data_IF_754373049743
#
_entry.id   IF_754373049743
#
_cell.length_a   1.000
_cell.length_b   1.000
_cell.length_c   1.000
_cell.angle_alpha   90.00
_cell.angle_beta   90.00
_cell.angle_gamma   90.00
#
_symmetry.space_group_name_H-M   'P 1'
#
loop_
_entity.id
_entity.type
_entity.pdbx_description
1 polymer ?
#
# COMPACT_ATOMS: atom_id res chain seq x y z
N UNK A 1 -1.74 -9.49 -28.55
CA UNK A 1 -2.88 -9.16 -27.67
C UNK A 1 -3.20 -7.47 -28.00
N UNK A 2 -4.58 -7.83 -28.62
CA UNK A 2 -5.16 -6.32 -28.89
C UNK A 2 -5.44 -5.42 -27.60
N UNK A 3 -4.33 -3.89 -28.34
CA UNK A 3 -4.06 -2.77 -27.67
C UNK A 3 -5.52 -2.44 -26.47
N UNK A 4 -6.78 -2.81 -26.95
CA UNK A 4 -8.11 -3.03 -26.65
C UNK A 4 -8.19 -3.78 -25.38
N UNK A 5 -7.78 -4.71 -25.47
CA UNK A 5 -7.57 -6.04 -23.81
C UNK A 5 -7.21 -5.46 -22.87
N UNK A 6 -5.70 -5.00 -23.36
CA UNK A 6 -5.27 -4.06 -22.45
C UNK A 6 -5.39 -2.99 -21.98
N UNK A 7 -6.33 -2.03 -22.36
CA UNK A 7 -7.12 -0.59 -21.61
C UNK A 7 -8.26 -1.34 -20.88
N UNK A 8 -8.67 -2.16 -21.30
CA UNK A 8 -9.74 -2.71 -20.11
C UNK A 8 -9.48 -3.19 -19.30
N UNK A 9 -8.26 -3.96 -18.93
CA UNK A 9 -7.49 -4.71 -18.10
C UNK A 9 -6.37 -3.59 -16.76
N UNK A 10 -6.48 -2.53 -16.90
CA UNK A 10 -5.67 -1.31 -16.49
C UNK A 10 -6.45 -1.19 -15.26
N UNK A 11 -8.09 -0.33 -15.56
CA UNK A 11 -9.00 -0.27 -14.79
C UNK A 11 -8.67 -1.25 -13.20
N UNK A 12 -9.15 -2.53 -13.79
CA UNK A 12 -8.94 -3.42 -13.18
C UNK A 12 -7.68 -4.46 -12.16
N UNK A 13 -6.71 -3.32 -12.73
CA UNK A 13 -5.28 -3.21 -11.56
C UNK A 13 -5.42 -2.42 -10.29
N UNK A 14 -6.38 -1.73 -10.15
CA UNK A 14 -7.42 -1.27 -8.92
C UNK A 14 -8.51 -1.92 -8.03
N UNK A 15 -8.35 -2.89 -7.97
CA UNK A 15 -9.57 -4.34 -7.63
C UNK A 15 -9.00 -3.88 -6.51
N UNK A 16 -7.86 -4.98 -6.26
CA UNK A 16 -7.06 -4.85 -5.04
C UNK A 16 -7.44 -3.29 -4.02
N UNK A 17 -7.55 -2.51 -4.50
CA UNK A 17 -7.67 -1.08 -3.63
C UNK A 17 -9.05 -1.04 -3.17
N UNK A 18 -9.75 -1.05 -4.17
CA UNK A 18 -11.21 -0.82 -4.27
C UNK A 18 -11.70 -2.42 -2.99
N UNK A 19 -10.69 -3.29 -3.14
CA UNK A 19 -11.00 -4.51 -1.91
C UNK A 19 -10.63 -3.78 -0.32
N UNK A 20 -9.55 -3.29 -1.01
CA UNK A 20 -9.11 -3.15 0.96
C UNK A 20 -9.92 -1.54 1.11
N UNK A 21 -10.32 -0.92 0.20
CA UNK A 21 -11.36 0.20 0.83
C UNK A 21 -12.73 0.04 1.39
N UNK A 22 -13.05 -1.41 0.92
CA UNK A 22 -14.16 -1.85 1.51
C UNK A 22 -14.40 -2.66 2.93
N UNK A 23 -13.26 -3.19 3.01
CA UNK A 23 -12.59 -3.96 4.28
C UNK A 23 -12.14 -2.74 5.10
N UNK A 24 -11.46 -1.67 5.05
CA UNK A 24 -11.76 -0.76 5.98
C UNK A 24 -13.36 -0.42 6.58
N UNK A 25 -13.99 0.37 5.72
CA UNK A 25 -15.26 1.00 5.71
C UNK A 25 -16.27 -0.34 6.61
N UNK A 26 -16.22 -1.79 5.89
CA UNK A 26 -16.64 -2.55 6.95
C UNK A 26 -16.52 -2.78 8.34
N UNK A 27 -14.96 -2.73 8.64
CA UNK A 27 -14.40 -2.71 9.80
C UNK A 27 -14.72 -1.18 10.74
N UNK A 28 -14.84 -0.02 10.47
CA UNK A 28 -15.08 1.43 10.53
C UNK A 28 -16.36 1.52 10.91
N UNK A 29 -17.69 0.88 9.94
CA UNK A 29 -18.78 0.87 10.24
C UNK A 29 -19.17 0.03 11.54
N UNK A 30 -18.46 -0.97 12.48
CA UNK A 30 -18.79 -1.93 13.55
C UNK A 30 -18.47 -0.72 14.72
N UNK A 31 -19.61 -0.70 15.62
CA UNK A 31 -19.44 -0.22 16.59
C UNK A 31 -17.91 -0.29 17.90
N UNK A 32 -18.03 0.81 18.54
CA UNK A 32 -16.49 0.58 19.12
C UNK A 32 -16.57 -0.33 20.25
N UNK A 33 -17.85 -1.29 20.59
CA UNK A 33 -17.52 -2.02 21.61
C UNK A 33 -17.24 -3.51 20.35
N UNK A 34 -17.84 -3.97 19.13
CA UNK A 34 -17.59 -5.25 18.33
C UNK A 34 -16.13 -4.64 17.71
N UNK A 35 -15.73 -3.49 17.79
CA UNK A 35 -14.18 -3.36 17.18
C UNK A 35 -13.47 -3.88 18.33
N UNK A 36 -13.82 -3.17 19.35
CA UNK A 36 -12.83 -3.43 21.05
C UNK A 36 -12.67 -5.32 21.12
N UNK A 37 -14.17 -5.64 21.15
CA UNK A 37 -13.94 -7.37 21.37
C UNK A 37 -12.99 -8.05 20.27
N UNK A 38 -13.29 -7.72 19.17
CA UNK A 38 -12.64 -8.32 18.00
C UNK A 38 -10.89 -8.06 18.33
N UNK A 39 -10.31 -6.49 18.60
CA UNK A 39 -9.55 -6.54 19.00
C UNK A 39 -8.33 -7.68 20.13
N UNK A 40 -9.59 -7.32 21.23
CA UNK A 40 -9.59 -8.16 22.42
C UNK A 40 -9.17 -9.65 22.04
N UNK A 41 -9.90 -10.43 21.66
CA UNK A 41 -9.29 -11.81 21.12
C UNK A 41 -7.68 -11.95 20.41
N UNK A 42 -7.92 -11.14 19.41
CA UNK A 42 -6.12 -11.11 18.65
C UNK A 42 -5.51 -10.68 20.16
N UNK A 43 -5.83 -9.76 20.67
CA UNK A 43 -4.52 -9.37 21.75
C UNK A 43 -4.70 -10.73 22.85
N UNK A 44 -5.58 -11.55 23.12
CA UNK A 44 -5.55 -12.97 23.96
C UNK A 44 -4.61 -13.74 22.99
N UNK A 45 -4.85 -13.87 22.14
CA UNK A 45 -4.29 -15.03 21.38
C UNK A 45 -2.69 -14.64 21.31
N UNK A 46 -2.32 -13.33 20.96
CA UNK A 46 -0.95 -12.47 21.10
C UNK A 46 0.01 -13.29 22.22
N UNK A 47 -1.11 -12.61 23.64
CA UNK A 47 -0.93 -12.85 24.92
C UNK A 47 -0.48 -14.53 24.81
N UNK A 48 -1.29 -15.46 24.64
CA UNK A 48 -1.43 -16.47 24.47
C UNK A 48 -0.01 -17.26 24.53
N UNK A 49 0.20 -17.05 22.96
CA UNK A 49 1.21 -17.70 21.78
C UNK A 49 2.41 -17.34 23.02
N UNK A 50 2.59 -16.30 23.50
CA UNK A 50 4.00 -15.17 23.79
C UNK A 50 4.39 -16.08 24.98
N UNK A 51 3.35 -16.07 25.91
CA UNK A 51 3.67 -17.17 27.12
C UNK A 51 4.25 -18.34 26.69
N UNK A 52 3.47 -19.12 25.81
CA UNK A 52 3.80 -20.12 25.80
C UNK A 52 5.09 -20.14 25.23
N UNK A 53 5.41 -19.33 23.93
CA UNK A 53 6.60 -19.46 23.40
C UNK A 53 7.92 -18.98 24.62
N UNK A 54 7.70 -18.36 25.35
CA UNK A 54 8.72 -17.71 26.70
C UNK A 54 8.00 -18.33 27.43
N UNK A 55 7.64 -19.72 27.63
CA UNK A 55 7.43 -20.49 29.04
C UNK A 55 7.39 -19.15 29.83
N UNK A 56 6.79 -17.87 30.18
CA UNK A 56 6.58 -17.35 31.33
C UNK A 56 5.47 -17.85 32.45
N UNK A 57 5.10 -18.50 32.11
CA UNK A 57 4.07 -19.57 33.28
C UNK A 57 2.85 -18.46 33.40
N UNK A 58 2.46 -17.73 32.77
CA UNK A 58 0.75 -16.41 33.16
C UNK A 58 0.06 -17.14 33.25
N UNK A 59 -0.57 -16.89 34.51
CA UNK A 59 -2.06 -17.80 34.81
C UNK A 59 -3.42 -16.89 34.02
N UNK A 60 -4.20 -17.75 33.41
CA UNK A 60 -5.39 -17.27 32.92
C UNK A 60 -6.08 -15.64 33.03
N UNK A 61 -5.97 -15.34 34.45
CA UNK A 61 -6.23 -13.57 34.72
C UNK A 61 -5.00 -12.84 34.06
N UNK A 62 -3.87 -13.65 34.33
CA UNK A 62 -2.47 -12.54 33.89
C UNK A 62 -3.04 -12.45 32.61
N UNK A 63 -2.97 -13.62 31.60
CA UNK A 63 -2.92 -13.24 30.07
C UNK A 63 -4.16 -12.16 29.76
N UNK A 64 -5.59 -12.52 29.99
CA UNK A 64 -6.69 -11.26 30.23
C UNK A 64 -6.70 -10.38 30.67
N UNK A 65 -5.60 -10.04 31.87
CA UNK A 65 -5.23 -8.81 32.24
C UNK A 65 -4.54 -7.86 30.69
N UNK A 66 -3.21 -8.39 30.03
CA UNK A 66 -2.18 -7.99 29.57
C UNK A 66 -3.01 -7.77 28.20
N UNK A 67 -4.15 -8.57 27.54
CA UNK A 67 -5.15 -8.45 26.83
C UNK A 67 -5.85 -7.19 26.43
N UNK A 68 -6.23 -7.17 27.67
CA UNK A 68 -6.96 -5.98 27.62
C UNK A 68 -6.10 -4.54 27.76
N UNK A 69 -4.97 -4.39 28.43
CA UNK A 69 -3.90 -3.67 27.81
C UNK A 69 -3.35 -3.34 26.60
N UNK A 70 -3.21 -4.61 26.11
CA UNK A 70 -2.77 -4.30 24.33
C UNK A 70 -3.97 -4.01 23.75
N UNK A 71 -5.24 -4.55 23.72
CA UNK A 71 -6.34 -4.40 22.61
C UNK A 71 -6.21 -3.02 22.17
N UNK A 72 -6.32 -1.81 22.76
CA UNK A 72 -5.97 -0.78 21.77
C UNK A 72 -5.09 -0.25 21.37
N UNK A 73 -4.04 -1.05 21.64
CA UNK A 73 -2.72 -0.27 20.54
C UNK A 73 -2.81 -1.59 19.56
N UNK A 74 -3.15 -2.75 19.64
CA UNK A 74 -3.43 -3.55 18.88
C UNK A 74 -4.49 -3.02 17.73
N UNK A 75 -5.42 -2.51 18.16
CA UNK A 75 -6.90 -2.24 17.10
C UNK A 75 -5.73 -1.47 16.37
N UNK A 76 -5.30 0.19 16.66
CA UNK A 76 -4.61 1.08 16.03
C UNK A 76 -3.70 0.40 15.11
N UNK A 77 -2.55 -0.37 15.68
CA UNK A 77 -1.87 -1.54 14.52
C UNK A 77 -3.05 -1.94 13.58
N UNK A 78 -3.79 -2.28 13.80
CA UNK A 78 -4.42 -3.37 12.48
C UNK A 78 -4.91 -2.12 12.17
N UNK A 79 -5.81 -1.02 12.27
CA UNK A 79 -5.81 0.42 11.21
C UNK A 79 -4.65 0.63 10.60
N UNK A 80 -3.44 0.87 10.91
CA UNK A 80 -2.55 1.45 10.37
C UNK A 80 -1.61 0.33 9.28
N UNK A 81 -1.66 -0.85 9.85
CA UNK A 81 -1.61 -2.03 8.61
C UNK A 81 -2.93 -2.12 7.21
N UNK A 82 -4.16 -1.40 7.74
CA UNK A 82 -5.01 -1.63 6.73
C UNK A 82 -4.95 -0.34 6.03
N UNK A 83 -4.06 0.56 6.19
CA UNK A 83 -3.97 1.83 5.26
C UNK A 83 -2.46 1.26 4.73
N UNK A 84 -1.47 0.96 5.30
CA UNK A 84 -0.14 0.51 4.86
C UNK A 84 -1.15 -0.68 3.51
N UNK A 85 -1.54 -1.19 3.44
CA UNK A 85 -1.88 -2.77 2.44
C UNK A 85 -2.77 -1.26 1.44
N UNK A 86 -3.88 -0.91 1.90
CA UNK A 86 -4.54 0.22 0.94
C UNK A 86 -3.36 0.89 0.13
N UNK A 87 -2.59 1.53 0.44
CA UNK A 87 -1.01 2.76 -0.07
C UNK A 87 -0.73 1.56 -0.43
N UNK A 88 0.01 0.48 -0.46
CA UNK A 88 0.38 -0.83 -1.22
C UNK A 88 -0.10 -0.75 -2.79
N UNK A 89 -1.64 -1.14 -2.44
CA UNK A 89 -2.68 -1.72 -3.35
C UNK A 89 -2.70 -0.49 -4.07
N UNK A 90 -2.70 1.15 -3.81
CA UNK A 90 -3.08 2.15 -4.74
C UNK A 90 -2.00 2.60 -5.36
N UNK A 91 -0.84 2.14 -4.91
CA UNK A 91 0.84 2.77 -5.27
C UNK A 91 1.01 2.12 -6.36
N UNK A 92 1.03 0.64 -6.49
CA UNK A 92 1.20 -0.08 -7.63
C UNK A 92 0.92 0.06 -8.89
N UNK A 93 -0.19 0.11 -9.40
CA UNK A 93 -0.73 0.56 -10.50
C UNK A 93 -0.29 1.84 -11.09
N UNK A 94 -0.17 2.90 -10.09
CA UNK A 94 0.14 4.20 -9.92
C UNK A 94 1.57 3.90 -10.16
N UNK A 95 2.22 3.16 -9.81
CA UNK A 95 3.78 2.67 -10.30
C UNK A 95 4.34 2.45 -11.89
N UNK A 96 3.19 1.58 -11.87
CA UNK A 96 3.13 0.57 -13.02
C UNK A 96 2.90 1.28 -14.17
N UNK A 97 2.00 2.19 -14.53
CA UNK A 97 1.43 2.87 -14.96
C UNK A 97 2.23 4.77 -15.38
N UNK A 98 3.14 4.31 -14.76
CA UNK A 98 4.39 5.48 -14.95
C UNK A 98 4.22 6.57 -13.76
N UNK A 99 3.68 6.80 -12.95
CA UNK A 99 3.59 7.74 -11.88
C UNK A 99 5.10 7.38 -10.94
N UNK A 100 5.92 7.75 -10.65
CA UNK A 100 6.90 7.92 -9.98
C UNK A 100 7.23 8.74 -8.88
N UNK A 101 8.39 8.60 -8.12
CA UNK A 101 9.15 9.49 -6.99
C UNK A 101 8.33 10.20 -6.37
N UNK A 102 8.61 11.85 -6.25
CA UNK A 102 7.76 12.44 -5.59
C UNK A 102 6.26 12.46 -6.05
N UNK A 103 5.67 13.08 -7.31
CA UNK A 103 4.39 12.70 -7.75
C UNK A 103 3.87 11.17 -7.22
N UNK A 104 4.45 10.27 -7.25
CA UNK A 104 3.79 8.90 -6.49
C UNK A 104 3.36 9.39 -5.40
N UNK A 105 4.13 9.61 -4.24
CA UNK A 105 4.03 9.92 -2.66
C UNK A 105 3.15 10.89 -2.49
N UNK A 106 2.96 12.48 -3.68
CA UNK A 106 1.23 12.57 -3.14
C UNK A 106 0.78 12.21 -3.90
N UNK A 107 -0.05 12.19 -4.75
CA UNK A 107 -0.71 11.36 -5.39
C UNK A 107 -1.46 10.01 -4.78
N UNK A 108 -0.98 9.19 -4.23
CA UNK A 108 -1.17 7.95 -3.65
C UNK A 108 -1.33 8.63 -1.88
N UNK A 109 -0.12 9.57 -1.38
CA UNK A 109 -0.63 10.07 0.02
C UNK A 109 -1.74 10.47 -0.42
N UNK A 110 -2.09 11.55 -0.92
CA UNK A 110 -3.59 12.10 -0.79
C UNK A 110 -4.97 11.40 -0.85
N UNK A 111 -4.65 10.28 -1.70
CA UNK A 111 -6.05 9.35 -1.78
C UNK A 111 -5.90 8.70 -0.48
N UNK A 112 -5.12 8.07 0.38
CA UNK A 112 -5.08 7.48 1.51
C UNK A 112 -4.96 8.37 2.76
N UNK A 113 -4.36 9.38 2.93
CA UNK A 113 -4.86 10.14 4.05
C UNK A 113 -6.66 10.97 3.90
N UNK A 114 -6.97 11.25 2.74
CA UNK A 114 -8.31 12.07 2.46
C UNK A 114 -9.06 10.73 2.74
N UNK A 115 -8.70 9.32 2.13
CA UNK A 115 -8.97 7.77 3.03
C UNK A 115 -9.56 8.18 4.20
N UNK A 116 -8.48 8.40 4.91
CA UNK A 116 -7.88 8.31 6.44
C UNK A 116 -9.37 9.03 7.21
N UNK A 117 -9.26 10.12 6.44
CA UNK A 117 -9.87 11.10 6.90
C UNK A 117 -11.30 11.21 6.93
N UNK A 118 -11.85 10.74 5.58
CA UNK A 118 -13.26 10.34 5.09
C UNK A 118 -13.70 9.26 5.88
N UNK A 119 -12.63 7.99 6.33
CA UNK A 119 -12.75 6.94 7.51
C UNK A 119 -13.41 7.58 9.22
N UNK A 120 -12.77 8.34 9.55
CA UNK A 120 -12.42 9.29 10.76
C UNK A 120 -14.27 10.17 10.81
N UNK A 121 -14.21 10.40 10.01
CA UNK A 121 -15.32 11.11 9.42
C UNK A 121 -16.40 10.33 9.56
N UNK A 122 -16.59 9.16 9.06
CA UNK A 122 -17.60 8.00 8.94
C UNK A 122 -17.90 7.30 10.89
N UNK A 123 -16.59 7.36 11.33
CA UNK A 123 -16.64 6.69 12.66
C UNK A 123 -17.23 7.97 13.63
N UNK A 124 -17.12 8.80 13.63
CA UNK A 124 -17.79 9.80 13.92
C UNK A 124 -19.25 9.89 14.46
N UNK A 125 -20.08 8.92 13.32
CA UNK A 125 -21.44 8.65 13.03
C UNK A 125 -21.93 7.73 13.74
N UNK A 126 -20.74 6.51 14.27
CA UNK A 126 -20.80 5.02 14.81
C UNK A 126 -21.01 5.18 16.69
N UNK A 127 -22.03 4.58 16.98
CA UNK A 127 -21.95 4.51 18.52
C UNK A 127 -20.65 4.01 19.24
N UNK A 128 -19.99 4.79 20.30
CA UNK A 128 -18.99 4.14 20.95
C UNK A 128 -17.34 4.38 20.46
N UNK A 129 -17.96 5.43 19.17
CA UNK A 129 -16.22 5.66 18.19
C UNK A 129 -16.13 7.32 18.38
N UNK A 130 -14.87 7.70 18.78
CA UNK A 130 -14.67 9.16 18.95
C UNK A 130 -13.48 9.40 17.99
N UNK A 131 -14.10 10.64 17.34
CA UNK A 131 -12.81 10.96 16.08
C UNK A 131 -11.98 11.37 16.72
N UNK A 132 -10.80 10.87 15.85
CA UNK A 132 -9.38 11.34 16.60
C UNK A 132 -8.32 11.75 15.23
N UNK A 133 -7.80 13.18 15.59
CA UNK A 133 -6.81 13.52 14.33
C UNK A 133 -5.47 12.86 14.48
N UNK A 134 -5.42 12.03 15.33
CA UNK A 134 -4.03 11.17 15.92
C UNK A 134 -4.38 9.77 15.29
N UNK A 135 -5.60 9.32 15.43
CA UNK A 135 -5.69 8.44 14.46
C UNK A 135 -5.56 8.48 13.19
N UNK A 136 -6.21 9.54 12.35
CA UNK A 136 -5.72 9.75 10.84
C UNK A 136 -3.93 9.96 11.02
N UNK A 137 -3.68 10.66 11.87
CA UNK A 137 -2.29 10.90 11.78
C UNK A 137 -1.08 9.18 11.80
N UNK A 138 -1.76 8.26 12.35
CA UNK A 138 -1.31 7.00 12.70
C UNK A 138 -1.37 6.17 11.22
N UNK A 139 -2.40 6.25 10.80
CA UNK A 139 -2.93 5.72 9.41
C UNK A 139 -1.90 6.22 8.34
N UNK A 140 -1.98 7.93 8.37
CA UNK A 140 -1.27 8.06 7.29
C UNK A 140 -0.13 7.71 7.63
N UNK A 141 0.30 7.36 8.67
CA UNK A 141 2.11 6.76 8.67
C UNK A 141 2.07 5.39 7.97
N UNK A 142 1.17 4.54 8.15
CA UNK A 142 0.78 3.46 7.91
C UNK A 142 1.06 3.29 5.79
N UNK A 143 0.34 4.16 5.40
CA UNK A 143 0.25 4.52 3.86
C UNK A 143 1.41 5.02 4.02
N UNK A 144 1.96 5.91 4.29
CA UNK A 144 3.67 6.49 3.96
C UNK A 144 4.62 5.13 4.11
N UNK A 145 4.66 4.70 4.67
CA UNK A 145 5.48 3.18 4.47
C UNK A 145 5.14 2.14 3.13
N UNK A 146 3.51 1.85 3.59
CA UNK A 146 3.50 1.50 2.17
C UNK A 146 3.67 2.17 0.87
N UNK A 147 3.75 3.53 0.54
CA UNK A 147 3.97 3.87 -0.98
C UNK A 147 5.53 3.46 -0.88
N UNK A 148 6.49 3.97 0.09
CA UNK A 148 7.64 3.81 0.45
C UNK A 148 8.16 1.87 0.08
N UNK A 149 7.44 0.79 0.60
CA UNK A 149 7.37 -0.05 0.42
C UNK A 149 7.55 -0.64 -1.59
N UNK A 150 6.30 -0.13 -2.22
CA UNK A 150 5.96 -0.17 -3.40
C UNK A 150 7.54 0.38 -4.07
N UNK A 151 7.53 2.07 -3.72
CA UNK A 151 8.63 2.31 -4.27
C UNK A 151 10.23 1.44 -4.36
N UNK A 152 9.87 1.28 -3.39
CA UNK A 152 11.63 -0.15 -2.93
C UNK A 152 11.62 -0.98 -4.03
N UNK A 153 10.69 -1.36 -3.85
CA UNK A 153 10.12 -3.28 -4.42
C UNK A 153 10.32 -2.89 -5.66
N UNK A 154 8.93 -1.80 -6.71
CA UNK A 154 9.14 -1.70 -7.67
C UNK A 154 10.65 -1.16 -8.62
N UNK A 155 11.79 -0.30 -7.54
CA UNK A 155 12.64 0.08 -8.11
C UNK A 155 13.66 -0.92 -7.69
N UNK A 156 13.66 -1.61 -6.83
CA UNK A 156 15.10 -3.13 -7.02
C UNK A 156 14.20 -4.09 -8.39
N UNK A 157 13.58 -4.29 -7.94
CA UNK A 157 13.07 -5.44 -9.07
C UNK A 157 12.79 -4.40 -10.67
N UNK A 158 12.19 -3.62 -10.77
CA UNK A 158 12.13 -3.03 -12.64
C UNK A 158 12.88 -2.23 -13.19
N UNK A 159 14.10 -1.75 -12.28
CA UNK A 159 14.51 -0.53 -12.65
C UNK A 159 15.34 -1.29 -13.75
N UNK A 160 15.97 -2.75 -13.32
CA UNK A 160 17.06 -3.15 -14.11
C UNK A 160 16.59 -3.87 -15.55
N UNK A 161 15.43 -4.38 -15.61
CA UNK A 161 15.21 -4.30 -16.84
C UNK A 161 14.74 -3.28 -17.83
N UNK A 162 14.41 -2.00 -17.32
CA UNK A 162 14.32 -0.79 -17.77
C UNK A 162 15.34 -0.29 -17.72
N UNK A 163 16.65 -0.43 -17.04
CA UNK A 163 17.57 0.21 -17.31
C UNK A 163 18.27 -0.26 -19.38
N UNK A 164 18.41 -1.63 -18.96
CA UNK A 164 18.35 -2.53 -19.98
C UNK A 164 17.77 -2.40 -21.41
N UNK A 165 16.71 -2.38 -21.30
CA UNK A 165 15.68 -2.00 -22.47
C UNK A 165 15.60 -0.61 -23.04
N UNK A 166 16.39 0.18 -22.33
CA UNK A 166 16.71 1.55 -22.25
C UNK A 166 18.17 1.67 -23.74
N UNK A 167 19.37 1.34 -22.94
CA UNK A 167 20.43 0.78 -23.32
C UNK A 167 20.07 -0.11 -24.89
N UNK A 168 19.29 -1.00 -25.05
CA UNK A 168 18.95 -1.43 -26.51
C UNK A 168 18.67 -0.44 -26.89
N UNK A 169 17.43 0.53 -26.90
CA UNK A 169 16.75 1.21 -27.37
C UNK A 169 17.69 2.54 -28.10
N UNK A 170 18.59 2.37 -27.42
CA UNK A 170 19.77 3.66 -27.94
C UNK A 170 20.96 3.02 -28.63
N UNK A 171 21.07 1.90 -28.35
CA UNK A 171 21.69 0.82 -29.00
C UNK A 171 21.72 0.89 -30.95
N UNK A 172 20.25 0.53 -30.91
CA UNK A 172 19.59 0.62 -32.24
C UNK A 172 19.09 1.91 -32.61
N UNK A 173 19.20 3.07 -31.94
CA UNK A 173 19.20 4.30 -32.89
C UNK A 173 20.47 4.66 -33.55
N UNK A 174 21.32 4.61 -32.64
CA UNK A 174 22.75 4.80 -33.28
C UNK A 174 23.30 4.13 -34.38
N UNK A 175 22.78 2.31 -34.44
CA UNK A 175 22.94 2.18 -35.62
C UNK A 175 22.05 2.33 -36.71
N UNK A 176 20.97 3.05 -36.47
CA UNK A 176 19.86 3.30 -37.53
C UNK A 176 20.65 4.94 -38.27
N UNK A 177 21.47 5.72 -37.20
CA UNK A 177 21.74 7.04 -37.20
C UNK A 177 22.86 6.63 -38.23
N UNK A 178 24.14 5.53 -37.65
CA UNK A 178 25.13 5.61 -38.71
C UNK A 178 24.55 4.77 -40.06
N UNK A 179 23.83 3.95 -40.10
CA UNK A 179 23.36 3.32 -41.73
C UNK A 179 23.01 4.91 -42.49
N UNK A 180 22.01 5.90 -42.02
CA UNK A 180 21.51 6.62 -42.89
C UNK A 180 22.83 7.57 -43.02
N UNK A 181 23.83 7.61 -41.91
CA UNK A 181 24.92 8.88 -42.24
C UNK A 181 25.96 7.88 -43.52
N UNK A 182 26.18 6.75 -43.52
CA UNK A 182 26.63 6.19 -44.64
C UNK A 182 26.13 5.97 -45.90
N UNK A 183 24.82 5.60 -46.12
CA UNK A 183 23.92 5.82 -46.93
C UNK A 183 24.13 7.62 -47.80
N UNK A 184 23.86 8.67 -46.98
CA UNK A 184 24.18 9.87 -47.33
C UNK A 184 25.38 10.03 -47.95
N UNK A 185 26.65 9.47 -47.16
CA UNK A 185 28.13 9.44 -47.87
C UNK A 185 28.18 8.78 -49.40
N UNK A 186 27.29 7.48 -49.50
CA UNK A 186 27.74 6.69 -50.95
C UNK A 186 26.54 7.35 -51.85
N UNK A 187 25.58 8.06 -51.90
CA UNK A 187 25.14 9.30 -52.37
C UNK A 187 25.65 10.11 -53.19
N UNK A 188 26.58 10.71 -52.02
CA UNK A 188 27.26 11.93 -52.88
C UNK A 188 28.79 11.68 -53.31
N UNK A 189 29.10 10.45 -53.77
CA UNK A 189 29.74 9.78 -54.72
C UNK A 189 29.87 9.60 -56.13
N UNK A 190 28.68 9.63 -55.95
CA UNK A 190 27.78 9.59 -57.34
C UNK A 190 27.55 10.55 -57.97
#
# INVERSE_FOLDING_TARGET
MNKFLLNILKPFSFLPALLMMYVIYSFSAQTGEVSGNLSYKVSYKLVEIGNDVLETGFTQEQISRYAHRIEHPVRKLAHMTEYFLLAVAVSFPFYVYGLRGFALMVVAGLICVGFAAGDEYHQSFVAGRGPSKKDVMIDSIGAFFGILFVRIICWTVLAPFRVAKRLEERARRRERALDRARERRAGRVR
#
